data_IF_832338153228
#
_entry.id   IF_832338153228
#
_cell.length_a   1.000
_cell.length_b   1.000
_cell.length_c   1.000
_cell.angle_alpha   90.00
_cell.angle_beta   90.00
_cell.angle_gamma   90.00
#
_symmetry.space_group_name_H-M   'P 1'
#
loop_
_entity.id
_entity.type
_entity.pdbx_description
1 polymer ?
#
# COMPACT_ATOMS: atom_id res chain seq x y z
N UNK A 1 -2.98 -3.26 14.17
CA UNK A 1 -2.41 -2.78 12.45
C UNK A 1 -2.32 -3.61 11.49
N UNK A 2 -3.06 -3.72 10.56
CA UNK A 2 -2.33 -4.98 9.22
C UNK A 2 -1.19 -4.58 8.81
N UNK A 3 0.27 -5.48 8.52
CA UNK A 3 1.03 -5.26 7.67
C UNK A 3 1.14 -5.78 6.80
N UNK A 4 1.31 -5.54 5.87
CA UNK A 4 1.84 -6.37 4.69
C UNK A 4 2.77 -6.40 4.00
N UNK A 5 3.48 -7.32 3.47
CA UNK A 5 5.17 -7.14 3.01
C UNK A 5 5.19 -8.53 2.62
N UNK A 6 4.77 -8.57 0.97
CA UNK A 6 5.00 -9.76 0.35
C UNK A 6 5.13 -9.50 -1.32
N UNK A 7 5.76 -8.87 -1.21
CA UNK A 7 6.93 -8.68 -2.24
C UNK A 7 6.19 -9.01 -3.62
N UNK A 8 5.95 -7.54 -3.92
CA UNK A 8 4.64 -7.84 -5.83
C UNK A 8 3.70 -8.26 -5.53
N UNK A 9 3.17 -9.29 -3.97
CA UNK A 9 1.51 -9.32 -3.86
C UNK A 9 0.94 -8.60 -3.06
N UNK A 10 1.08 -7.09 -3.04
CA UNK A 10 0.25 -6.70 -1.98
C UNK A 10 -0.99 -6.69 -2.35
N UNK A 11 -1.68 -6.40 -3.56
CA UNK A 11 -3.04 -6.08 -3.87
C UNK A 11 -3.64 -7.18 -3.89
N UNK A 12 -2.74 -8.09 -3.96
CA UNK A 12 -3.57 -9.93 -4.33
C UNK A 12 -3.52 -10.36 -2.38
N UNK A 13 -2.87 -9.77 -1.65
CA UNK A 13 -2.96 -9.87 -0.15
C UNK A 13 -3.92 -8.84 0.09
N UNK A 14 -4.39 -7.60 -0.33
CA UNK A 14 -5.36 -6.92 0.42
C UNK A 14 -6.74 -7.86 0.15
N UNK A 15 -6.66 -7.91 -1.16
CA UNK A 15 -8.15 -8.56 -1.63
C UNK A 15 -8.47 -9.88 -1.03
N UNK A 16 -7.70 -10.83 -0.59
CA UNK A 16 -7.59 -11.93 0.05
C UNK A 16 -7.98 -11.70 1.50
N UNK A 17 -7.74 -10.83 1.99
CA UNK A 17 -8.34 -10.38 3.50
C UNK A 17 -9.49 -9.18 3.70
N UNK A 18 -9.84 -8.99 2.05
CA UNK A 18 -11.10 -7.51 1.50
C UNK A 18 -12.06 -8.06 3.03
N UNK A 19 -12.27 -8.78 3.49
CA UNK A 19 -13.82 -9.07 4.84
C UNK A 19 -13.38 -9.00 5.72
N UNK A 20 -12.16 -8.83 6.16
CA UNK A 20 -11.36 -7.86 7.44
C UNK A 20 -11.02 -6.68 7.77
N UNK A 21 -11.20 -6.13 6.42
CA UNK A 21 -10.14 -4.90 6.82
C UNK A 21 -10.77 -4.08 7.64
N UNK A 22 -12.40 -3.85 7.62
CA UNK A 22 -12.67 -3.36 8.39
C UNK A 22 -12.44 -3.64 10.29
N UNK A 23 -11.78 -4.50 10.46
CA UNK A 23 -10.84 -5.08 11.58
C UNK A 23 -10.10 -4.24 12.08
N UNK A 24 -10.09 -3.50 11.18
CA UNK A 24 -8.05 -2.65 11.16
C UNK A 24 -8.63 -1.04 11.14
N UNK A 25 -7.70 -0.29 12.16
CA UNK A 25 -7.73 1.59 11.75
C UNK A 25 -6.54 1.65 10.82
N UNK A 26 -5.36 0.56 10.91
CA UNK A 26 -4.42 0.99 10.41
C UNK A 26 -3.81 0.26 9.39
N UNK A 27 -3.56 0.45 8.03
CA UNK A 27 -2.90 -0.64 6.97
C UNK A 27 -1.73 0.00 6.82
N UNK A 28 -0.70 -0.92 7.32
CA UNK A 28 0.72 -0.84 6.67
C UNK A 28 1.31 -1.47 5.78
N UNK A 29 1.85 -1.02 4.35
CA UNK A 29 2.23 -2.10 3.18
C UNK A 29 2.97 -1.30 2.27
N UNK A 30 3.71 -1.60 2.19
CA UNK A 30 4.92 -1.96 0.73
C UNK A 30 4.67 -1.38 -0.49
N UNK A 31 4.71 -0.56 -1.48
CA UNK A 31 3.88 -0.12 -2.34
C UNK A 31 5.14 0.29 -3.14
N UNK A 32 5.01 -0.24 -4.97
CA UNK A 32 6.12 0.47 -5.51
C UNK A 32 5.47 1.31 -6.31
N UNK A 33 6.62 1.98 -7.01
CA UNK A 33 6.07 2.77 -8.12
C UNK A 33 6.68 2.83 -9.23
N UNK A 34 7.28 1.44 -9.53
CA UNK A 34 7.84 1.11 -10.81
C UNK A 34 7.55 -0.51 -10.75
N UNK A 35 7.09 -0.74 -11.86
CA UNK A 35 6.96 -2.33 -11.61
C UNK A 35 8.12 -3.14 -11.50
N UNK A 36 8.69 -4.09 -10.15
CA UNK A 36 9.70 -4.45 -9.71
C UNK A 36 9.22 -6.27 -10.50
N UNK A 37 8.21 -6.20 -10.18
CA UNK A 37 7.89 -7.95 -10.33
C UNK A 37 6.41 -7.85 -11.48
N UNK A 38 6.60 -8.96 -12.11
CA UNK A 38 5.55 -9.08 -13.16
C UNK A 38 4.19 -8.92 -13.09
N UNK A 39 3.64 -8.19 -13.42
CA UNK A 39 2.17 -7.84 -12.72
C UNK A 39 1.46 -7.41 -11.67
N UNK A 40 3.08 -6.91 -11.06
CA UNK A 40 2.92 -6.00 -10.01
C UNK A 40 1.91 -4.99 -9.40
N UNK A 41 1.04 -4.72 -8.58
CA UNK A 41 0.31 -3.67 -8.92
C UNK A 41 0.95 -2.38 -8.50
N UNK A 42 1.23 -1.48 -8.76
CA UNK A 42 2.33 -0.10 -8.09
C UNK A 42 1.07 0.58 -7.17
N UNK A 43 1.76 1.68 -6.90
CA UNK A 43 1.32 2.48 -5.73
C UNK A 43 0.07 3.29 -5.84
N UNK A 44 -0.16 3.80 -6.97
CA UNK A 44 -1.42 4.03 -7.32
C UNK A 44 -2.89 3.34 -7.31
N UNK A 45 -2.35 1.87 -8.18
CA UNK A 45 -3.58 1.57 -7.83
C UNK A 45 -3.85 0.63 -5.99
N UNK A 46 -2.80 1.00 -5.62
CA UNK A 46 -3.17 0.27 -4.11
C UNK A 46 -3.53 1.47 -3.22
N UNK A 47 -3.17 2.54 -3.59
CA UNK A 47 -3.87 3.82 -3.09
C UNK A 47 -5.66 3.66 -3.28
N UNK A 48 -5.40 3.74 -4.82
CA UNK A 48 -6.97 3.74 -4.95
C UNK A 48 -8.41 2.68 -4.65
N UNK A 49 -7.83 1.41 -4.86
CA UNK A 49 -8.44 -0.12 -4.29
C UNK A 49 -8.29 0.69 -2.39
N UNK A 50 -7.96 1.21 -1.57
CA UNK A 50 -7.76 1.30 -0.41
C UNK A 50 -8.43 2.29 0.11
N UNK A 51 -8.96 3.48 -0.83
CA UNK A 51 -9.77 4.82 -0.55
C UNK A 51 -11.40 4.16 -0.97
N UNK A 52 -11.12 3.38 -1.93
CA UNK A 52 -12.94 3.03 -2.39
C UNK A 52 -13.14 2.08 -1.43
N UNK A 53 -12.13 1.69 0.12
CA UNK A 53 -12.70 0.95 1.13
C UNK A 53 -12.82 1.31 2.49
N UNK A 54 -12.33 3.28 2.19
CA UNK A 54 -12.48 4.15 3.18
C UNK A 54 -11.41 4.10 4.05
N UNK A 55 -10.16 3.49 3.11
CA UNK A 55 -8.65 4.12 3.87
C UNK A 55 -7.88 4.61 3.18
N UNK A 56 -7.51 5.84 4.11
CA UNK A 56 -6.44 6.97 3.36
C UNK A 56 -5.50 7.10 3.59
N UNK A 57 -4.50 7.15 3.04
CA UNK A 57 -2.59 7.20 2.92
C UNK A 57 -2.47 8.40 3.66
N UNK A 58 -2.16 8.47 5.13
CA UNK A 58 -1.68 8.94 6.12
C UNK A 58 0.37 9.02 5.98
N UNK A 59 0.86 8.41 5.22
CA UNK A 59 2.33 8.90 4.91
C UNK A 59 3.29 7.73 4.05
N UNK A 60 4.33 8.34 3.97
CA UNK A 60 4.61 7.57 3.31
C UNK A 60 6.51 7.57 4.05
N UNK A 61 6.86 6.42 4.50
CA UNK A 61 7.88 6.17 4.80
C UNK A 61 8.99 5.04 4.53
N UNK A 62 10.48 5.33 4.65
CA UNK A 62 11.51 4.57 4.20
C UNK A 62 11.67 4.80 2.59
N UNK A 63 10.92 5.58 1.95
CA UNK A 63 11.59 5.46 0.62
C UNK A 63 12.83 5.03 0.43
N UNK A 64 12.67 4.44 -0.84
CA UNK A 64 13.79 3.97 -1.94
C UNK A 64 13.73 4.72 -3.05
N UNK A 65 15.05 5.22 -3.73
CA UNK A 65 15.75 5.98 -4.83
C UNK A 65 16.28 4.94 -5.80
N UNK A 66 16.31 5.58 -7.15
CA UNK A 66 17.29 4.89 -8.00
C UNK A 66 18.36 5.75 -7.61
N UNK A 67 19.27 5.49 -9.35
CA UNK A 67 21.15 6.54 -9.18
C UNK A 67 20.02 7.69 -9.89
N UNK A 68 19.32 7.45 -10.25
CA UNK A 68 19.01 9.34 -10.72
C UNK A 68 17.81 10.09 -9.91
N UNK A 69 17.26 9.66 -8.55
CA UNK A 69 16.73 10.52 -7.92
C UNK A 69 15.52 9.82 -8.07
N UNK A 70 14.60 8.77 -8.76
CA UNK A 70 13.19 8.42 -9.26
C UNK A 70 13.02 7.28 -8.03
N UNK A 71 11.68 7.56 -7.66
CA UNK A 71 10.82 6.72 -6.23
C UNK A 71 11.04 5.18 -6.97
N UNK A 72 11.62 4.44 -6.23
CA UNK A 72 11.35 2.97 -6.23
C UNK A 72 10.15 2.48 -5.84
N UNK A 73 9.85 2.59 -4.26
CA UNK A 73 9.32 2.43 -3.43
C UNK A 73 9.00 2.79 -2.01
N UNK A 74 8.25 2.93 -1.00
CA UNK A 74 8.13 2.75 0.29
C UNK A 74 7.37 2.60 1.04
N UNK A 75 6.91 2.63 2.47
CA UNK A 75 6.48 1.76 3.10
C UNK A 75 5.03 2.87 3.44
N UNK A 76 3.81 2.23 2.82
CA UNK A 76 2.64 3.47 3.08
C UNK A 76 1.95 3.17 4.39
N UNK A 77 1.59 3.78 4.61
CA UNK A 77 0.48 4.02 6.47
C UNK A 77 -0.70 4.58 5.55
N UNK A 78 -1.76 3.74 5.56
CA UNK A 78 -3.10 4.21 5.29
C UNK A 78 -4.32 3.75 7.14
N UNK A 79 -5.36 4.75 7.04
CA UNK A 79 -5.76 4.77 8.13
C UNK A 79 -7.29 4.59 7.72
N UNK A 80 -8.01 4.42 8.61
CA UNK A 80 -9.99 4.40 8.21
C UNK A 80 -9.82 5.78 7.92
N UNK A 81 -11.02 6.56 7.01
CA UNK A 81 -10.83 7.63 6.36
C UNK A 81 -11.47 8.72 7.94
N UNK A 82 -12.65 7.85 8.82
CA UNK A 82 -12.85 8.61 10.12
C UNK A 82 -11.37 8.81 10.79
N UNK A 83 -10.58 8.56 10.32
CA UNK A 83 -9.28 8.83 11.73
C UNK A 83 -8.32 9.56 10.77
N UNK A 84 -9.37 10.35 9.50
CA UNK A 84 -7.90 11.04 8.76
C UNK A 84 -8.40 12.69 9.47
#
# INVERSE_FOLDING_TARGET
MLKIDVQGFELQALRGCEELLDCFTYIYVECSFTELYEGQALADEIIEWLRKRNFVLKGIYNPYYDANGVAIQGDFLFAKYYLS
#
